data_IF_892586342973
#
_entry.id   IF_892586342973
#
_cell.length_a   1.000
_cell.length_b   1.000
_cell.length_c   1.000
_cell.angle_alpha   90.00
_cell.angle_beta   90.00
_cell.angle_gamma   90.00
#
_symmetry.space_group_name_H-M   'P 1'
#
loop_
_entity.id
_entity.type
_entity.pdbx_description
1 polymer ?
#
# COMPACT_ATOMS: atom_id res chain seq x y z
N UNK A 1 26.79 3.00 -21.00
CA UNK A 1 26.07 2.78 -19.86
C UNK A 1 25.81 1.70 -19.78
N UNK A 2 25.89 1.10 -18.30
CA UNK A 2 25.27 -0.36 -18.37
C UNK A 2 23.52 -0.55 -18.13
N UNK A 3 23.22 -1.34 -18.84
CA UNK A 3 21.65 -1.74 -19.02
C UNK A 3 20.69 -1.98 -17.94
N UNK A 4 20.35 -1.32 -17.75
CA UNK A 4 19.24 -1.43 -16.56
C UNK A 4 17.99 -1.98 -16.72
N UNK A 5 17.57 -3.26 -17.02
CA UNK A 5 16.01 -3.73 -16.90
C UNK A 5 15.11 -3.13 -15.31
N UNK A 6 14.14 -2.72 -15.77
CA UNK A 6 13.34 -2.56 -14.70
C UNK A 6 12.02 -3.09 -14.47
N UNK A 7 11.85 -4.06 -14.21
CA UNK A 7 10.25 -5.01 -14.36
C UNK A 7 9.04 -4.80 -13.03
N UNK A 8 8.25 -4.44 -14.21
CA UNK A 8 6.75 -3.43 -13.58
C UNK A 8 7.44 -1.80 -13.54
N UNK A 9 5.84 -1.51 -13.83
CA UNK A 9 6.02 0.57 -14.29
C UNK A 9 5.06 0.73 -13.16
N UNK A 10 4.65 0.34 -12.48
CA UNK A 10 4.38 1.05 -11.11
C UNK A 10 4.58 2.24 -10.28
N UNK A 11 4.49 2.82 -9.77
CA UNK A 11 5.40 3.96 -8.16
C UNK A 11 6.70 3.63 -8.77
N UNK A 12 7.20 2.05 -7.79
CA UNK A 12 8.72 2.07 -7.30
C UNK A 12 9.22 2.02 -8.80
N UNK A 13 8.73 1.36 -9.51
CA UNK A 13 10.10 0.93 -10.44
C UNK A 13 10.07 2.23 -11.76
N UNK A 14 9.17 3.14 -11.81
CA UNK A 14 9.16 4.76 -12.55
C UNK A 14 9.59 5.53 -11.81
N UNK A 15 9.91 5.15 -10.50
CA UNK A 15 10.74 6.21 -9.36
C UNK A 15 12.01 5.84 -9.71
N UNK A 16 12.32 4.54 -9.53
CA UNK A 16 13.68 4.13 -9.74
C UNK A 16 14.49 4.19 -11.12
N UNK A 17 13.61 4.29 -12.17
CA UNK A 17 14.19 4.35 -13.42
C UNK A 17 14.46 5.89 -13.39
N UNK A 18 13.60 6.89 -13.00
CA UNK A 18 13.94 8.47 -13.17
C UNK A 18 15.06 9.08 -12.64
N UNK A 19 15.46 7.95 -11.81
CA UNK A 19 16.53 8.20 -10.90
C UNK A 19 17.83 7.63 -11.32
N UNK A 20 17.63 6.59 -12.42
CA UNK A 20 18.86 6.30 -12.27
C UNK A 20 19.21 6.63 -14.34
N UNK A 21 17.97 7.33 -14.82
CA UNK A 21 18.52 7.97 -16.21
C UNK A 21 20.30 8.83 -16.47
N UNK A 22 20.08 9.58 -15.29
CA UNK A 22 21.66 9.88 -15.84
C UNK A 22 23.15 9.45 -15.95
N UNK A 23 22.68 7.49 -15.21
CA UNK A 23 23.78 6.85 -15.34
C UNK A 23 23.73 5.57 -15.58
N UNK A 24 22.42 5.20 -16.08
CA UNK A 24 22.51 3.84 -16.95
C UNK A 24 21.52 4.47 -17.98
N UNK A 25 21.70 3.29 -18.93
CA UNK A 25 20.01 3.14 -19.73
C UNK A 25 19.62 2.19 -19.28
N UNK A 26 18.17 2.78 -18.96
CA UNK A 26 17.12 2.28 -17.95
C UNK A 26 15.91 1.98 -19.49
N UNK A 27 15.54 0.52 -19.35
CA UNK A 27 14.08 0.63 -20.02
C UNK A 27 13.25 -0.50 -19.00
N UNK A 28 11.89 -0.17 -19.01
CA UNK A 28 10.90 -1.05 -18.17
C UNK A 28 10.38 -2.16 -19.43
N UNK A 29 10.11 -3.42 -18.42
CA UNK A 29 8.92 -4.02 -18.87
C UNK A 29 7.88 -4.36 -18.30
N UNK A 30 6.51 -4.17 -18.80
CA UNK A 30 5.47 -3.97 -17.84
C UNK A 30 4.41 -5.07 -18.64
N UNK A 31 4.15 -6.24 -17.54
CA UNK A 31 3.19 -7.13 -17.93
C UNK A 31 1.91 -6.90 -18.33
N UNK A 32 1.47 -5.64 -18.47
CA UNK A 32 -0.04 -5.45 -18.62
C UNK A 32 -0.08 -4.31 -19.64
N UNK A 33 -0.70 -4.15 -20.21
CA UNK A 33 -1.32 -3.34 -21.48
C UNK A 33 -0.82 -1.72 -21.06
N UNK A 34 -0.95 -2.10 -20.25
CA UNK A 34 -1.45 0.01 -19.08
C UNK A 34 -0.48 -0.71 -17.63
N UNK A 35 0.58 1.04 -17.79
CA UNK A 35 1.59 1.37 -16.78
C UNK A 35 0.56 1.73 -15.91
N UNK A 36 0.95 1.82 -13.89
CA UNK A 36 0.88 2.24 -13.04
C UNK A 36 0.28 1.35 -11.79
N UNK A 37 0.70 -0.23 -12.38
CA UNK A 37 0.86 -1.19 -11.08
C UNK A 37 -0.39 -0.61 -10.16
N UNK A 38 -0.66 -0.76 -8.95
CA UNK A 38 -1.68 -0.67 -8.19
C UNK A 38 -2.58 0.78 -7.82
N UNK A 39 -1.93 1.46 -8.71
CA UNK A 39 -2.15 2.99 -8.45
C UNK A 39 -3.03 3.57 -9.84
N UNK A 40 -2.93 2.64 -10.79
CA UNK A 40 -3.53 2.83 -11.87
C UNK A 40 -5.33 3.51 -11.84
N UNK A 41 -5.26 4.38 -12.44
CA UNK A 41 -6.95 4.67 -13.00
C UNK A 41 -7.53 4.61 -14.16
N UNK A 42 -8.52 4.24 -14.89
CA UNK A 42 -9.00 4.39 -16.25
C UNK A 42 -10.06 5.68 -16.15
N UNK A 43 -10.92 5.89 -17.24
CA UNK A 43 -11.78 6.65 -17.42
C UNK A 43 -12.75 6.04 -17.96
N UNK A 44 -14.04 5.27 -17.28
CA UNK A 44 -15.30 5.04 -17.61
C UNK A 44 -16.08 5.82 -17.98
N UNK A 45 -16.61 6.04 -19.38
CA UNK A 45 -17.87 6.99 -19.55
C UNK A 45 -17.57 8.21 -18.83
N UNK A 46 -16.38 8.41 -18.89
CA UNK A 46 -15.71 10.07 -18.25
C UNK A 46 -15.81 9.86 -17.13
N UNK A 47 -16.21 8.95 -16.39
CA UNK A 47 -16.15 8.94 -14.77
C UNK A 47 -14.63 8.22 -14.24
N UNK A 48 -13.81 8.45 -13.33
CA UNK A 48 -12.05 8.11 -13.12
C UNK A 48 -12.41 7.08 -12.17
N UNK A 49 -11.93 6.14 -12.69
CA UNK A 49 -11.76 4.63 -11.98
C UNK A 49 -10.69 4.61 -10.93
N UNK A 50 -10.26 4.69 -9.74
CA UNK A 50 -9.17 3.91 -9.20
C UNK A 50 -9.69 2.45 -8.97
N UNK A 51 -8.89 1.41 -10.27
CA UNK A 51 -9.12 -0.11 -10.09
C UNK A 51 -8.96 -0.86 -8.64
N UNK A 52 -8.05 0.02 -7.91
CA UNK A 52 -7.68 -0.02 -6.59
C UNK A 52 -7.77 0.90 -5.35
N UNK A 53 -8.59 0.77 -4.56
CA UNK A 53 -8.26 1.88 -3.39
C UNK A 53 -9.05 3.58 -3.96
N UNK A 54 -8.23 4.32 -3.10
CA UNK A 54 -8.17 5.76 -3.36
C UNK A 54 -7.11 6.24 -3.19
N UNK A 55 -6.22 6.16 -4.04
CA UNK A 55 -4.56 6.71 -3.95
C UNK A 55 -4.82 8.34 -3.75
N UNK A 56 -4.16 8.53 -2.59
CA UNK A 56 -3.84 9.78 -2.57
C UNK A 56 -2.31 10.35 -1.90
N UNK A 57 -1.56 11.67 -2.24
CA UNK A 57 0.05 11.40 -2.12
C UNK A 57 0.32 12.43 -0.68
N UNK A 58 1.08 12.05 0.31
CA UNK A 58 1.68 12.82 1.29
C UNK A 58 2.77 11.89 1.74
N UNK A 59 3.77 12.71 2.41
CA UNK A 59 4.76 11.90 2.72
C UNK A 59 5.09 12.96 4.33
N UNK A 60 5.77 12.28 5.18
CA UNK A 60 6.42 12.87 6.41
C UNK A 60 7.91 13.27 6.23
N UNK A 61 8.36 12.17 5.22
CA UNK A 61 9.56 12.37 4.62
C UNK A 61 9.75 13.56 3.85
N UNK A 62 10.50 14.66 4.54
CA UNK A 62 11.21 15.96 3.08
C UNK A 62 11.86 15.57 2.14
N UNK A 63 12.54 14.63 2.01
CA UNK A 63 13.50 14.13 1.05
C UNK A 63 12.54 13.52 -0.24
N UNK A 64 11.45 12.35 0.27
CA UNK A 64 10.28 12.10 -0.66
C UNK A 64 9.59 13.24 -1.20
N UNK A 65 9.12 13.99 -0.24
CA UNK A 65 8.19 15.43 -0.71
C UNK A 65 9.17 16.29 -1.70
N UNK A 66 10.38 16.58 -1.49
CA UNK A 66 11.38 17.10 -2.35
C UNK A 66 11.58 16.62 -3.63
N UNK A 67 11.93 15.33 -3.48
CA UNK A 67 11.63 14.94 -5.11
C UNK A 67 10.60 15.18 -5.90
N UNK A 68 9.29 14.91 -5.02
CA UNK A 68 8.15 14.77 -5.96
C UNK A 68 7.58 15.69 -6.27
N UNK A 69 7.79 17.13 -5.44
CA UNK A 69 7.80 18.17 -5.83
C UNK A 69 8.61 18.80 -7.45
N UNK A 70 9.86 18.36 -7.20
CA UNK A 70 10.54 18.64 -8.57
C UNK A 70 10.18 17.90 -9.78
N UNK A 71 9.16 17.31 -9.88
CA UNK A 71 8.48 16.55 -11.28
C UNK A 71 6.97 17.34 -10.80
N UNK A 72 6.39 18.09 -10.46
CA UNK A 72 5.26 18.39 -10.02
C UNK A 72 5.01 19.58 -9.34
N UNK A 73 4.20 20.70 -10.37
CA UNK A 73 4.03 21.86 -10.23
C UNK A 73 2.60 21.54 -9.22
N UNK A 74 3.00 22.08 -7.46
CA UNK A 74 1.82 21.78 -6.84
C UNK A 74 0.81 22.19 -6.75
N UNK A 75 0.83 23.73 -6.89
CA UNK A 75 -0.18 24.51 -7.08
C UNK A 75 -0.96 24.55 -7.88
N UNK A 76 -0.68 23.80 -9.25
CA UNK A 76 -1.41 23.98 -10.21
C UNK A 76 -1.71 22.73 -11.05
N UNK A 77 -0.92 21.60 -10.33
CA UNK A 77 -1.36 20.36 -11.11
C UNK A 77 -2.26 19.61 -9.37
N UNK A 78 -2.20 19.88 -8.41
CA UNK A 78 -2.69 19.49 -7.11
C UNK A 78 -3.50 20.01 -6.79
N UNK A 79 -5.16 19.09 -5.84
CA UNK A 79 -5.62 19.39 -4.86
C UNK A 79 -4.99 19.35 -3.32
N UNK A 80 -5.31 20.20 -2.42
CA UNK A 80 -4.97 20.11 -0.95
C UNK A 80 -6.04 19.26 -0.53
N UNK A 81 -6.34 18.43 0.20
CA UNK A 81 -7.38 18.49 1.35
C UNK A 81 -7.31 18.03 2.64
N UNK A 82 -7.99 18.17 3.38
CA UNK A 82 -7.96 17.34 4.62
C UNK A 82 -8.74 15.85 4.58
N UNK A 83 -8.33 14.86 5.29
CA UNK A 83 -9.16 13.72 5.31
C UNK A 83 -10.26 13.77 6.15
N UNK A 84 -11.49 13.78 5.54
CA UNK A 84 -12.87 13.70 6.28
C UNK A 84 -13.62 12.28 6.35
N UNK A 85 -12.77 11.30 6.91
CA UNK A 85 -13.02 9.93 7.36
C UNK A 85 -13.99 9.55 8.35
N UNK A 86 -14.73 8.90 7.83
CA UNK A 86 -16.24 8.64 9.19
C UNK A 86 -16.16 6.91 9.23
N UNK A 87 -16.64 6.18 10.27
CA UNK A 87 -16.88 4.73 10.49
C UNK A 87 -18.72 5.05 10.41
N UNK A 88 -18.95 3.80 9.98
CA UNK A 88 -20.59 3.75 9.98
C UNK A 88 -20.35 2.43 11.37
N UNK A 89 -21.54 3.21 12.20
CA UNK A 89 -21.77 1.97 13.31
C UNK A 89 -23.14 2.60 13.75
N UNK A 90 -23.84 0.80 13.82
CA UNK A 90 -25.13 1.45 14.24
C UNK A 90 -26.15 2.81 13.40
N UNK A 91 -25.99 2.68 12.06
CA UNK A 91 -26.84 3.57 10.96
C UNK A 91 -26.36 4.95 11.43
N UNK A 92 -25.39 5.11 12.27
CA UNK A 92 -24.80 6.85 12.15
C UNK A 92 -23.30 6.47 11.91
N UNK A 93 -23.11 7.97 11.52
CA UNK A 93 -21.16 8.49 11.06
C UNK A 93 -20.20 8.67 12.35
N UNK A 94 -19.87 8.13 12.63
CA UNK A 94 -19.05 8.71 13.61
C UNK A 94 -16.97 9.09 13.12
N UNK A 95 -16.98 9.81 13.66
CA UNK A 95 -15.22 10.46 13.19
C UNK A 95 -14.48 9.11 13.73
N UNK A 96 -13.37 9.11 12.18
CA UNK A 96 -12.50 8.43 12.02
C UNK A 96 -10.66 8.37 12.60
N UNK A 97 -10.06 8.65 13.53
CA UNK A 97 -9.86 6.94 13.97
C UNK A 97 -11.15 6.98 14.99
N UNK A 98 -11.32 5.83 15.79
CA UNK A 98 -12.59 5.33 16.06
C UNK A 98 -12.54 5.94 18.06
N UNK A 99 -11.01 5.83 18.35
CA UNK A 99 -10.06 6.07 19.52
C UNK A 99 -10.69 7.49 19.85
N UNK A 100 -10.22 8.43 18.91
CA UNK A 100 -10.60 9.75 19.63
C UNK A 100 -11.78 10.47 18.89
N UNK A 101 -13.19 9.34 18.92
CA UNK A 101 -14.39 9.87 18.45
C UNK A 101 -15.66 8.89 19.72
N UNK A 102 -14.61 8.51 20.82
CA UNK A 102 -15.24 7.68 21.86
C UNK A 102 -16.42 8.34 22.37
N UNK A 103 -16.71 9.32 22.16
CA UNK A 103 -17.89 10.20 22.94
C UNK A 103 -19.12 10.47 21.78
N UNK A 104 -18.82 9.92 20.71
CA UNK A 104 -19.91 10.02 19.44
C UNK A 104 -20.85 8.61 19.85
N UNK A 105 -20.10 7.49 20.62
CA UNK A 105 -20.79 6.31 20.58
C UNK A 105 -22.18 6.28 21.98
N UNK A 106 -22.87 5.66 21.63
CA UNK A 106 -24.05 5.49 23.19
C UNK A 106 -23.14 5.79 24.49
N UNK A 107 -23.78 6.03 25.18
CA UNK A 107 -23.08 6.94 26.80
C UNK A 107 -22.88 5.14 27.55
N UNK A 108 -23.86 3.86 27.17
CA UNK A 108 -23.41 2.89 28.62
C UNK A 108 -22.14 2.18 27.41
N UNK A 109 -22.00 2.50 26.51
CA UNK A 109 -20.56 1.58 25.18
C UNK A 109 -19.57 2.37 25.71
N UNK A 110 -19.51 4.31 26.20
CA UNK A 110 -18.33 4.62 26.07
C UNK A 110 -18.10 4.54 27.47
N UNK A 111 -19.12 4.70 28.65
CA UNK A 111 -18.34 4.05 30.01
C UNK A 111 -17.47 2.62 30.28
N UNK A 112 -18.37 2.04 29.50
CA UNK A 112 -18.14 0.48 29.52
C UNK A 112 -16.29 0.56 28.54
N UNK A 113 -16.08 0.94 28.01
CA UNK A 113 -14.78 1.25 27.27
C UNK A 113 -13.50 2.21 28.11
N UNK A 114 -14.16 2.86 28.86
CA UNK A 114 -13.22 3.96 29.66
C UNK A 114 -13.03 3.58 30.60
N UNK A 115 -14.03 2.47 31.63
CA UNK A 115 -13.55 2.50 32.67
C UNK A 115 -12.85 1.01 32.45
N UNK A 116 -12.50 0.54 31.70
CA UNK A 116 -11.52 -0.88 30.81
C UNK A 116 -10.48 0.14 31.07
N UNK A 117 -10.18 0.94 29.67
CA UNK A 117 -9.10 1.99 29.35
C UNK A 117 -8.15 2.55 31.08
N UNK A 118 -9.28 2.89 31.79
CA UNK A 118 -8.54 3.57 33.53
C UNK A 118 -8.06 2.09 34.31
N UNK A 119 -8.77 1.05 33.74
CA UNK A 119 -8.60 -0.08 34.89
C UNK A 119 -7.69 -0.54 34.38
N UNK A 120 -6.84 -0.69 32.82
CA UNK A 120 -5.48 -0.72 31.91
C UNK A 120 -4.58 -0.19 32.73
N UNK A 121 -4.45 1.27 33.00
CA UNK A 121 -4.12 2.25 33.24
C UNK A 121 -3.30 2.04 34.38
N UNK A 122 -4.49 1.79 35.38
CA UNK A 122 -4.05 1.44 36.57
C UNK A 122 -3.22 -0.37 37.06
N UNK A 123 -3.72 -0.97 36.30
CA UNK A 123 -2.72 -1.93 36.52
C UNK A 123 -1.57 -2.09 35.62
N UNK A 124 -1.44 -1.18 34.98
CA UNK A 124 0.20 -1.04 34.50
C UNK A 124 1.45 -1.04 34.78
N UNK A 125 2.05 -1.67 35.38
CA UNK A 125 3.31 -1.54 35.90
C UNK A 125 5.00 -1.68 35.22
N UNK A 126 4.79 -1.92 33.88
CA UNK A 126 5.97 -2.39 33.28
C UNK A 126 5.50 -1.94 31.94
N UNK A 127 6.50 -2.01 30.83
CA UNK A 127 6.32 -2.21 29.58
C UNK A 127 6.06 -3.95 28.83
N UNK A 128 4.77 -3.29 28.74
CA UNK A 128 4.37 -4.88 28.14
C UNK A 128 4.76 -5.35 26.66
N UNK A 129 5.50 -6.20 26.48
CA UNK A 129 5.99 -6.59 24.89
C UNK A 129 4.68 -7.49 24.16
N UNK A 130 4.16 -7.58 23.04
CA UNK A 130 2.98 -8.28 22.46
C UNK A 130 3.51 -8.81 21.52
N UNK A 131 3.01 -10.39 21.54
CA UNK A 131 3.35 -11.24 20.49
C UNK A 131 2.89 -11.41 18.92
N UNK A 132 1.93 -10.74 19.01
CA UNK A 132 1.06 -10.31 17.78
C UNK A 132 -0.27 -9.38 17.97
N UNK A 133 -0.83 -8.47 16.51
CA UNK A 133 -1.05 -7.43 16.31
C UNK A 133 -2.39 -7.97 16.99
N UNK A 134 -3.20 -8.95 17.68
CA UNK A 134 -4.62 -9.10 18.34
C UNK A 134 -3.81 -8.62 19.64
N UNK A 135 -3.19 -9.30 20.07
CA UNK A 135 -2.97 -8.83 21.46
C UNK A 135 -2.13 -7.24 21.30
N UNK A 136 -1.61 -6.65 20.89
CA UNK A 136 -1.21 -5.00 20.40
C UNK A 136 -2.37 -4.65 20.42
N UNK A 137 -3.89 -4.59 19.65
CA UNK A 137 -5.12 -4.08 19.83
C UNK A 137 -5.54 -4.20 20.98
N UNK A 138 -5.72 -5.29 21.55
CA UNK A 138 -6.58 -5.50 23.08
C UNK A 138 -6.07 -4.66 24.58
N UNK A 139 -4.28 -4.94 24.28
CA UNK A 139 -3.48 -4.26 25.05
C UNK A 139 -3.22 -2.84 25.30
N UNK A 140 -3.53 -2.43 24.00
CA UNK A 140 -3.32 -0.85 23.79
C UNK A 140 -4.73 -0.02 23.34
N UNK A 141 -5.83 -0.96 23.51
CA UNK A 141 -7.24 0.04 23.24
C UNK A 141 -8.35 -0.87 24.28
N UNK A 142 -7.55 -2.08 24.89
CA UNK A 142 -9.04 -3.12 25.33
C UNK A 142 -9.65 -3.65 24.57
N UNK A 143 -10.76 -4.71 25.49
CA UNK A 143 -11.35 -5.83 24.66
C UNK A 143 -12.42 -5.32 24.30
N UNK A 144 -12.94 -4.34 24.39
CA UNK A 144 -14.03 -3.85 24.62
C UNK A 144 -14.14 -2.98 22.61
N UNK A 145 -13.22 -2.21 22.73
CA UNK A 145 -12.59 -1.63 21.94
C UNK A 145 -12.17 -2.19 20.77
N UNK A 146 -11.55 -3.06 21.10
CA UNK A 146 -11.67 -4.48 19.88
C UNK A 146 -12.61 -5.01 19.74
N UNK A 147 -13.37 -5.62 20.42
CA UNK A 147 -14.49 -6.58 19.54
C UNK A 147 -15.07 -5.27 19.16
N UNK A 148 -15.66 -4.40 19.20
CA UNK A 148 -16.49 -3.64 18.89
C UNK A 148 -16.20 -2.90 17.23
N UNK A 149 -14.76 -2.90 17.10
CA UNK A 149 -14.27 -2.40 15.88
C UNK A 149 -12.95 -2.70 15.17
N UNK A 150 -11.87 -2.91 16.17
CA UNK A 150 -10.58 -3.50 15.35
C UNK A 150 -10.88 -4.57 15.00
N UNK A 151 -11.31 -5.66 16.31
CA UNK A 151 -10.89 -6.92 15.47
C UNK A 151 -12.16 -7.18 14.22
N UNK A 152 -13.34 -7.17 14.36
CA UNK A 152 -13.99 -7.19 13.02
C UNK A 152 -13.65 -6.63 11.76
N UNK A 153 -13.26 -5.17 12.11
CA UNK A 153 -12.49 -4.22 11.00
C UNK A 153 -11.51 -5.23 10.49
N UNK A 154 -10.36 -5.44 11.30
CA UNK A 154 -9.30 -5.99 10.53
C UNK A 154 -9.18 -7.18 9.96
N UNK A 155 -10.08 -8.19 10.64
CA UNK A 155 -10.44 -9.78 10.25
C UNK A 155 -10.64 -9.33 8.73
N UNK A 156 -11.58 -8.37 8.91
CA UNK A 156 -12.25 -8.33 7.02
C UNK A 156 -11.59 -7.78 6.59
N UNK A 157 -10.35 -7.00 6.56
CA UNK A 157 -9.65 -6.77 5.24
C UNK A 157 -8.44 -7.49 4.78
N UNK A 158 -8.02 -8.23 5.91
CA UNK A 158 -7.15 -8.84 5.86
C UNK A 158 -7.58 -10.13 5.75
N UNK A 159 -8.89 -10.79 5.69
CA UNK A 159 -9.48 -12.09 5.27
C UNK A 159 -8.63 -13.02 6.37
N UNK A 160 -7.90 -12.58 7.12
CA UNK A 160 -7.18 -14.12 8.00
C UNK A 160 -7.03 -14.00 9.76
N UNK A 161 -6.54 -14.69 10.22
CA UNK A 161 -6.52 -14.25 12.08
C UNK A 161 -5.80 -13.41 12.39
N UNK A 162 -6.14 -12.16 12.51
CA UNK A 162 -4.88 -10.95 13.24
C UNK A 162 -4.45 -11.70 14.30
N UNK A 163 -4.51 -12.69 15.64
CA UNK A 163 -3.85 -12.72 16.54
C UNK A 163 -2.29 -13.93 15.25
N UNK A 164 -2.51 -14.11 13.88
CA UNK A 164 -0.86 -14.55 13.37
C UNK A 164 -0.34 -13.58 12.76
N UNK A 165 -0.67 -11.94 13.01
CA UNK A 165 -0.32 -11.19 12.22
C UNK A 165 1.01 -10.49 13.21
N UNK A 166 2.10 -10.30 12.95
CA UNK A 166 3.26 -10.32 14.12
C UNK A 166 3.63 -8.31 13.70
N UNK A 167 4.28 -8.21 14.74
CA UNK A 167 4.00 -6.37 15.45
C UNK A 167 5.27 -5.93 14.59
N UNK A 168 6.42 -6.25 13.99
CA UNK A 168 7.02 -5.76 13.32
C UNK A 168 6.51 -5.33 11.82
N UNK A 169 5.71 -6.16 11.35
CA UNK A 169 4.89 -5.01 10.29
C UNK A 169 3.95 -3.49 10.32
N UNK A 170 3.65 -3.35 12.02
CA UNK A 170 3.62 -2.08 12.17
C UNK A 170 4.14 -1.43 12.27
N UNK A 171 5.29 -1.78 12.57
CA UNK A 171 6.73 -0.19 12.93
C UNK A 171 5.89 0.65 12.28
N UNK A 172 6.52 1.62 12.77
CA UNK A 172 5.92 3.13 11.86
C UNK A 172 4.57 3.34 11.17
N UNK A 173 4.15 2.28 11.09
CA UNK A 173 2.64 2.49 10.39
C UNK A 173 1.40 2.80 10.70
N UNK A 174 0.85 2.72 12.35
CA UNK A 174 0.26 3.00 13.13
C UNK A 174 0.48 4.06 14.55
N UNK A 175 -0.53 5.21 14.50
CA UNK A 175 0.30 5.51 15.63
C UNK A 175 -0.23 4.81 17.15
N UNK A 176 0.83 4.84 17.93
CA UNK A 176 0.86 3.71 19.19
C UNK A 176 0.15 4.93 20.26
N UNK A 177 -0.51 5.10 19.81
CA UNK A 177 -1.65 6.07 21.29
C UNK A 177 -1.46 5.68 22.59
N UNK A 178 -0.65 6.48 23.78
CA UNK A 178 -1.01 6.41 24.53
C UNK A 178 -2.63 6.28 25.56
N UNK A 179 -3.33 5.26 26.20
CA UNK A 179 -4.20 5.35 26.63
C UNK A 179 -5.03 6.72 27.05
N UNK A 180 -3.78 7.49 28.15
CA UNK A 180 -4.44 8.41 28.44
C UNK A 180 -4.40 9.43 27.60
N UNK A 181 -3.61 9.95 26.08
CA UNK A 181 -4.20 10.67 25.26
C UNK A 181 -5.28 10.64 24.28
N UNK A 182 -5.59 9.05 24.32
CA UNK A 182 -7.08 8.84 24.05
C UNK A 182 -7.96 9.43 24.65
N UNK A 183 -7.92 9.30 25.80
CA UNK A 183 -9.15 9.80 27.23
C UNK A 183 -8.96 11.15 27.19
N UNK A 184 -8.12 11.88 26.99
CA UNK A 184 -7.87 13.33 27.24
C UNK A 184 -8.50 13.87 25.71
N UNK A 185 -8.09 13.07 24.43
CA UNK A 185 -8.89 13.49 23.20
C UNK A 185 -10.41 13.77 23.06
N UNK A 186 -10.93 12.49 23.58
CA UNK A 186 -12.19 12.89 24.07
C UNK A 186 -12.96 13.84 24.73
N UNK A 187 -12.46 13.76 25.98
CA UNK A 187 -12.91 14.46 26.91
C UNK A 187 -12.53 16.40 26.17
N UNK A 188 -11.99 16.40 25.64
CA UNK A 188 -11.59 17.54 24.88
C UNK A 188 -11.99 17.96 23.68
N UNK A 189 -12.70 17.00 22.74
CA UNK A 189 -13.14 16.72 21.62
C UNK A 189 -12.01 16.87 20.64
N UNK A 190 -10.54 16.45 20.74
CA UNK A 190 -10.04 16.91 19.68
C UNK A 190 -9.63 16.23 18.53
N UNK A 191 -10.06 16.91 17.05
CA UNK A 191 -9.87 16.84 15.84
C UNK A 191 -8.01 15.92 15.90
N UNK A 192 -8.43 14.62 15.08
CA UNK A 192 -7.31 14.13 14.71
C UNK A 192 -6.70 14.67 13.92
N UNK A 193 -5.29 15.23 14.16
CA UNK A 193 -3.88 15.78 13.26
C UNK A 193 -2.87 15.09 13.11
N UNK A 194 -2.54 14.05 13.45
CA UNK A 194 -1.46 13.38 13.53
C UNK A 194 -1.40 11.92 12.81
N UNK A 195 -2.36 11.82 11.95
CA UNK A 195 -2.24 10.49 10.77
C UNK A 195 -1.25 11.05 9.55
N UNK A 196 -0.88 10.16 9.32
CA UNK A 196 0.16 10.52 7.96
C UNK A 196 -0.64 11.06 6.77
N UNK A 197 -1.77 10.63 6.67
CA UNK A 197 -2.89 11.44 5.49
C UNK A 197 -3.86 12.25 6.30
N UNK A 198 -3.91 12.55 7.44
CA UNK A 198 -4.93 13.69 7.94
C UNK A 198 -4.38 14.88 7.15
N UNK A 199 -3.70 15.28 5.85
CA UNK A 199 -3.97 16.32 4.87
C UNK A 199 -3.35 15.17 3.67
N UNK A 200 -3.39 15.42 2.62
CA UNK A 200 -2.76 15.16 1.42
C UNK A 200 -3.21 15.73 0.30
N UNK A 201 -2.60 15.52 -1.19
CA UNK A 201 -2.67 16.13 -2.41
C UNK A 201 -3.48 14.87 -2.95
N UNK A 202 -4.17 15.49 -4.33
CA UNK A 202 -4.93 14.51 -4.51
C UNK A 202 -4.58 15.20 -6.43
N UNK A 203 -4.28 15.03 -7.28
CA UNK A 203 -3.71 15.45 -9.06
C UNK A 203 -5.59 15.70 -9.36
N UNK A 204 -5.43 16.94 -10.11
CA UNK A 204 -6.97 17.76 -10.52
C UNK A 204 -7.84 17.23 -11.39
N UNK A 205 -6.85 16.17 -12.14
CA UNK A 205 -7.11 15.53 -13.39
C UNK A 205 -6.40 14.13 -13.05
N UNK A 206 -7.34 12.87 -13.88
CA UNK A 206 -6.45 11.55 -14.07
C UNK A 206 -5.74 10.76 -12.28
N UNK A 207 -6.42 11.31 -11.37
CA UNK A 207 -6.27 10.97 -9.90
C UNK A 207 -4.52 10.50 -10.12
N UNK A 208 -3.83 9.37 -9.29
CA UNK A 208 -2.83 8.76 -9.39
C UNK A 208 -2.41 8.25 -10.88
N UNK A 209 -3.29 7.80 -11.61
CA UNK A 209 -2.64 7.90 -13.16
C UNK A 209 -1.68 9.17 -13.47
N UNK A 210 -2.32 10.18 -13.23
CA UNK A 210 -1.22 11.43 -13.84
C UNK A 210 0.16 11.33 -13.27
N UNK A 211 0.36 11.02 -12.06
CA UNK A 211 1.55 10.81 -11.26
C UNK A 211 2.36 10.07 -12.33
N UNK A 212 1.73 8.57 -12.48
CA UNK A 212 2.68 7.64 -13.38
C UNK A 212 2.30 8.25 -14.73
N UNK A 213 1.60 8.84 -15.27
CA UNK A 213 2.11 9.49 -16.60
C UNK A 213 2.81 10.55 -16.94
N UNK A 214 2.89 11.27 -15.86
CA UNK A 214 4.54 11.95 -15.49
C UNK A 214 5.56 11.05 -15.50
N UNK A 215 6.39 10.19 -14.32
CA UNK A 215 7.13 9.70 -14.16
C UNK A 215 7.22 8.85 -15.55
N UNK A 216 6.36 8.42 -16.39
CA UNK A 216 7.02 7.69 -17.28
C UNK A 216 7.20 8.60 -18.97
N UNK A 217 7.35 9.84 -18.59
CA UNK A 217 7.69 10.56 -19.66
C UNK A 217 9.49 10.56 -19.79
N UNK A 218 9.65 9.83 -21.32
CA UNK A 218 10.75 9.98 -21.77
C UNK A 218 12.08 8.14 -21.24
N UNK A 219 11.15 7.82 -20.75
CA UNK A 219 11.32 6.50 -20.16
C UNK A 219 10.81 5.19 -21.63
N UNK A 220 11.89 4.49 -21.65
CA UNK A 220 12.03 3.37 -22.50
C UNK A 220 10.59 2.33 -21.58
N UNK A 221 9.69 2.10 -22.36
CA UNK A 221 8.61 1.10 -21.61
C UNK A 221 7.60 0.37 -22.40
N UNK A 222 7.96 -1.33 -22.83
CA UNK A 222 7.54 -2.25 -23.54
C UNK A 222 6.64 -2.87 -22.70
N UNK A 223 5.29 -2.51 -22.76
CA UNK A 223 4.07 -2.80 -22.58
C UNK A 223 3.86 -4.26 -22.85
N UNK A 224 2.63 -4.89 -22.09
CA UNK A 224 2.44 -6.14 -22.32
C UNK A 224 3.49 -7.17 -22.60
N UNK A 225 4.59 -7.09 -21.71
CA UNK A 225 6.09 -7.32 -21.84
C UNK A 225 6.48 -7.89 -20.10
N UNK A 226 5.64 -9.20 -20.15
CA UNK A 226 6.09 -9.70 -18.52
C UNK A 226 7.18 -10.73 -18.75
N UNK A 227 8.55 -10.51 -18.19
CA UNK A 227 9.39 -11.19 -17.34
C UNK A 227 9.01 -12.87 -17.28
N UNK A 228 9.46 -13.81 -18.42
CA UNK A 228 9.17 -15.11 -18.08
C UNK A 228 10.10 -16.03 -17.79
N UNK A 229 11.08 -15.17 -18.30
CA UNK A 229 12.70 -16.10 -17.76
C UNK A 229 13.54 -15.17 -17.52
N UNK A 230 14.51 -15.63 -16.53
CA UNK A 230 15.81 -14.96 -16.22
C UNK A 230 16.48 -15.97 -16.17
N UNK A 231 18.42 -15.88 -16.84
CA UNK A 231 18.98 -16.44 -16.64
C UNK A 231 20.68 -16.07 -17.21
N UNK A 232 20.97 -16.34 -16.24
CA UNK A 232 22.63 -15.89 -16.34
C UNK A 232 23.59 -16.20 -17.93
N UNK A 233 23.81 -14.99 -18.36
CA UNK A 233 24.39 -14.97 -19.91
C UNK A 233 25.72 -15.13 -19.59
N UNK A 234 26.94 -14.52 -18.54
CA UNK A 234 28.13 -14.73 -18.55
C UNK A 234 28.41 -14.23 -17.10
N UNK A 235 29.31 -14.26 -15.94
CA UNK A 235 29.51 -13.31 -14.68
C UNK A 235 28.59 -12.38 -14.80
N UNK A 236 28.26 -11.32 -15.60
CA UNK A 236 28.09 -9.93 -15.07
C UNK A 236 26.88 -9.35 -15.73
N UNK A 237 26.31 -10.30 -16.75
CA UNK A 237 25.14 -9.87 -17.68
C UNK A 237 23.66 -10.85 -17.43
N UNK A 238 22.56 -10.35 -17.26
CA UNK A 238 21.68 -11.78 -17.20
C UNK A 238 20.56 -11.70 -18.74
N UNK A 239 20.33 -12.52 -18.94
CA UNK A 239 19.61 -13.16 -20.37
C UNK A 239 17.98 -13.24 -19.56
N UNK A 240 17.10 -12.13 -20.40
CA UNK A 240 16.33 -12.28 -20.26
C UNK A 240 15.08 -12.55 -21.10
N UNK A 241 13.97 -12.99 -21.21
CA UNK A 241 12.83 -13.92 -21.60
C UNK A 241 13.40 -14.52 -23.45
N UNK A 242 14.85 -15.23 -22.90
CA UNK A 242 15.50 -16.08 -23.41
C UNK A 242 15.98 -15.65 -24.89
N UNK A 243 16.88 -14.08 -24.11
CA UNK A 243 17.56 -13.26 -24.81
C UNK A 243 17.03 -12.44 -25.75
N UNK A 244 15.68 -11.89 -25.57
CA UNK A 244 15.03 -11.03 -26.35
C UNK A 244 15.82 -9.60 -25.40
N UNK A 245 16.15 -9.91 -24.25
CA UNK A 245 16.62 -8.23 -23.57
C UNK A 245 18.01 -8.35 -22.75
N UNK A 246 18.92 -7.88 -23.05
CA UNK A 246 20.21 -8.29 -22.02
C UNK A 246 20.27 -7.62 -21.21
N UNK A 247 20.57 -7.41 -19.75
CA UNK A 247 20.86 -6.40 -18.99
C UNK A 247 22.27 -7.20 -17.91
N UNK A 248 22.61 -5.71 -17.77
CA UNK A 248 23.87 -5.67 -16.67
C UNK A 248 23.25 -5.41 -15.05
N UNK A 249 22.07 -5.19 -15.34
CA UNK A 249 21.23 -4.78 -13.51
C UNK A 249 19.98 -4.96 -13.87
N UNK A 250 19.07 -6.12 -13.08
CA UNK A 250 17.81 -6.11 -13.24
C UNK A 250 16.70 -5.25 -11.06
N UNK A 251 16.05 -4.75 -11.94
CA UNK A 251 15.19 -4.31 -10.44
C UNK A 251 13.72 -4.75 -10.94
N UNK A 252 13.44 -5.79 -10.06
CA UNK A 252 12.57 -6.76 -10.17
C UNK A 252 11.25 -6.11 -8.73
N UNK A 253 9.76 -5.75 -9.71
CA UNK A 253 9.20 -4.55 -8.91
C UNK A 253 7.69 -5.44 -8.89
N UNK A 254 7.89 -6.78 -9.15
CA UNK A 254 6.69 -7.33 -9.55
C UNK A 254 6.59 -8.51 -7.93
N UNK A 255 5.63 -9.50 -8.00
CA UNK A 255 5.38 -10.51 -6.74
C UNK A 255 6.66 -11.24 -6.59
N UNK A 256 6.91 -11.19 -5.78
CA UNK A 256 8.18 -11.88 -5.68
C UNK A 256 7.92 -13.46 -5.36
N UNK A 257 6.85 -13.90 -5.06
CA UNK A 257 6.27 -15.25 -5.47
C UNK A 257 6.58 -15.96 -6.72
N UNK A 258 6.51 -15.26 -7.67
CA UNK A 258 6.48 -15.29 -8.69
C UNK A 258 8.20 -15.49 -9.30
N UNK A 259 9.48 -15.32 -8.61
CA UNK A 259 10.60 -15.26 -9.17
C UNK A 259 11.00 -16.89 -8.97
N UNK A 260 10.53 -17.89 -9.04
CA UNK A 260 10.76 -19.14 -8.32
C UNK A 260 10.33 -19.92 -9.92
N UNK A 261 9.22 -18.96 -10.39
CA UNK A 261 8.88 -19.88 -11.70
C UNK A 261 9.70 -19.22 -13.22
N UNK A 262 9.88 -18.04 -12.92
CA UNK A 262 11.08 -17.59 -13.87
C UNK A 262 12.23 -17.04 -13.49
N UNK A 263 13.03 -17.34 -12.59
CA UNK A 263 14.69 -17.38 -12.34
C UNK A 263 15.34 -18.67 -13.13
N UNK A 264 15.92 -19.00 -13.81
CA UNK A 264 16.83 -20.22 -14.38
C UNK A 264 18.40 -20.44 -14.07
N UNK A 265 18.34 -20.02 -12.97
CA UNK A 265 20.03 -20.30 -12.66
C UNK A 265 20.26 -21.18 -11.38
N UNK A 266 21.29 -21.76 -11.85
CA UNK A 266 21.64 -22.81 -11.09
C UNK A 266 22.48 -22.61 -9.71
N UNK A 267 21.69 -22.72 -8.41
CA UNK A 267 22.44 -22.15 -7.42
C UNK A 267 21.79 -22.37 -6.39
N UNK A 268 21.80 -23.56 -5.71
CA UNK A 268 21.78 -24.23 -4.02
C UNK A 268 20.60 -23.53 -3.03
N UNK A 269 21.33 -22.29 -3.13
CA UNK A 269 21.06 -21.44 -2.00
C UNK A 269 20.29 -20.56 -2.26
N UNK A 270 19.93 -20.14 -3.83
CA UNK A 270 18.87 -19.44 -4.36
C UNK A 270 17.48 -20.04 -4.67
N UNK A 271 18.18 -21.30 -4.74
CA UNK A 271 17.16 -21.76 -5.02
C UNK A 271 15.98 -22.37 -4.48
N UNK A 272 16.70 -22.42 -2.65
CA UNK A 272 15.89 -22.38 -1.34
C UNK A 272 15.48 -21.59 -1.00
N UNK A 273 16.41 -20.34 -1.29
CA UNK A 273 15.45 -18.71 -0.52
C UNK A 273 14.54 -18.48 -1.75
N UNK A 274 14.22 -18.88 -2.64
CA UNK A 274 13.34 -18.42 -3.97
C UNK A 274 12.02 -19.39 -3.47
N UNK A 275 12.52 -20.51 -3.30
CA UNK A 275 11.27 -21.48 -2.62
C UNK A 275 10.73 -20.83 -1.16
N UNK A 276 11.37 -21.08 -0.35
CA UNK A 276 11.01 -20.13 0.94
C UNK A 276 9.73 -18.91 1.02
N UNK A 277 9.92 -18.21 -0.22
CA UNK A 277 9.17 -16.94 -0.12
C UNK A 277 7.82 -17.41 -1.32
N UNK A 278 7.49 -18.38 -1.59
CA UNK A 278 6.62 -19.05 -2.63
C UNK A 278 4.98 -19.40 -2.00
N UNK A 279 5.43 -19.64 -1.08
CA UNK A 279 4.53 -19.35 -0.39
C UNK A 279 3.37 -18.63 0.48
N UNK A 280 4.43 -17.39 0.16
CA UNK A 280 3.50 -15.98 1.01
C UNK A 280 2.23 -15.38 0.83
N UNK A 281 1.46 -15.40 1.97
CA UNK A 281 -0.08 -15.19 1.70
C UNK A 281 -0.65 -13.53 1.33
N UNK A 282 -1.28 -13.28 0.50
CA UNK A 282 -1.72 -12.27 0.16
C UNK A 282 -3.08 -11.77 -0.05
N UNK A 283 -4.07 -11.10 0.55
CA UNK A 283 -5.23 -10.68 0.35
C UNK A 283 -5.92 -9.77 -1.20
N UNK A 284 -6.37 -10.25 -1.98
CA UNK A 284 -7.39 -9.27 -3.21
C UNK A 284 -8.15 -8.53 -2.71
N UNK A 285 -8.61 -7.34 -3.49
CA UNK A 285 -9.39 -6.50 -3.28
C UNK A 285 -10.64 -6.74 -4.67
N UNK A 286 -11.82 -6.89 -4.32
CA UNK A 286 -12.87 -6.69 -5.41
C UNK A 286 -13.25 -4.64 -5.63
N UNK A 287 -13.50 -4.64 -6.71
CA UNK A 287 -13.69 -3.12 -6.00
C UNK A 287 -14.72 -2.85 -7.19
N UNK A 288 -15.86 -1.93 -6.87
CA UNK A 288 -16.89 -1.61 -7.68
C UNK A 288 -17.03 0.15 -8.13
N UNK A 289 -16.66 0.60 -8.78
CA UNK A 289 -16.80 2.17 -9.29
C UNK A 289 -18.35 2.44 -8.90
N UNK A 290 -19.13 3.31 -8.25
CA UNK A 290 -20.78 3.82 -8.37
C UNK A 290 -21.21 5.23 -8.35
N UNK A 291 -22.10 5.20 -8.74
CA UNK A 291 -22.65 6.62 -8.63
C UNK A 291 -23.09 6.79 -7.23
N UNK A 292 -23.07 8.02 -6.63
CA UNK A 292 -23.21 7.85 -5.05
C UNK A 292 -24.29 9.79 -4.71
N UNK A 293 -25.01 9.54 -3.68
CA UNK A 293 -25.61 10.80 -3.70
C UNK A 293 -24.13 11.87 -2.73
N UNK A 294 -24.53 12.74 -2.98
CA UNK A 294 -23.52 14.12 -2.95
C UNK A 294 -23.14 14.44 -1.27
N UNK A 295 -22.27 14.03 -0.81
CA UNK A 295 -21.57 13.99 0.80
C UNK A 295 -19.88 15.19 1.03
N UNK A 296 -19.64 14.62 2.01
CA UNK A 296 -18.48 15.67 2.11
C UNK A 296 -17.59 14.42 2.97
N UNK A 297 -17.79 13.16 2.73
CA UNK A 297 -16.67 12.01 3.22
C UNK A 297 -15.45 11.84 2.51
N UNK A 298 -14.45 11.46 2.58
CA UNK A 298 -13.33 10.99 2.01
C UNK A 298 -13.64 9.92 1.86
N UNK A 299 -13.30 9.47 2.89
CA UNK A 299 -13.61 7.61 3.22
C UNK A 299 -14.42 7.06 4.67
N UNK A 300 -14.81 6.24 3.85
CA UNK A 300 -16.52 5.44 4.83
C UNK A 300 -16.01 4.07 5.52
N UNK A 301 -15.71 3.71 6.42
CA UNK A 301 -15.40 2.62 7.16
C UNK A 301 -16.72 1.56 7.28
N UNK A 302 -16.90 0.42 7.40
CA UNK A 302 -17.80 -0.22 7.20
C UNK A 302 -17.46 -1.79 8.24
N UNK A 303 -17.29 -1.42 9.76
CA UNK A 303 -16.41 -2.57 10.38
C UNK A 303 -17.46 -3.27 10.96
N UNK A 304 -18.76 -3.05 10.90
CA UNK A 304 -20.27 -4.25 11.40
C UNK A 304 -20.03 -5.35 10.18
N UNK A 305 -20.18 -6.60 10.70
CA UNK A 305 -20.23 -7.64 10.27
C UNK A 305 -21.65 -8.04 9.31
N UNK A 306 -22.70 -7.09 9.55
CA UNK A 306 -23.59 -6.89 8.20
C UNK A 306 -23.43 -6.21 6.92
N UNK A 307 -22.40 -5.83 6.47
CA UNK A 307 -21.73 -5.00 5.99
C UNK A 307 -20.60 -6.30 5.09
N UNK A 308 -20.48 -6.48 4.03
CA UNK A 308 -19.59 -7.37 3.00
C UNK A 308 -18.53 -6.33 3.09
N UNK A 309 -19.22 -4.83 2.30
CA UNK A 309 -17.81 -4.22 1.85
C UNK A 309 -17.59 -3.79 3.29
N UNK A 310 -15.58 -3.10 2.96
CA UNK A 310 -14.92 -2.91 4.12
C UNK A 310 -15.03 -1.73 4.29
N UNK A 311 -15.02 -0.85 3.21
CA UNK A 311 -14.98 0.20 3.32
C UNK A 311 -15.68 0.94 1.60
N UNK A 312 -16.16 2.36 1.73
CA UNK A 312 -16.55 3.35 0.78
C UNK A 312 -15.75 4.74 0.41
N UNK A 313 -14.80 4.94 -0.48
CA UNK A 313 -13.99 5.71 -0.96
C UNK A 313 -14.85 6.74 -1.80
N UNK A 314 -15.01 7.88 -1.29
CA UNK A 314 -15.78 8.89 -2.10
C UNK A 314 -14.76 9.69 -3.34
N UNK A 315 -14.29 8.87 -3.96
CA UNK A 315 -13.13 9.56 -5.01
C UNK A 315 -13.70 10.48 -5.65
N UNK A 316 -14.73 10.43 -5.78
CA UNK A 316 -15.54 11.88 -6.44
C UNK A 316 -15.69 13.34 -5.81
N UNK A 317 -15.18 13.17 -4.54
CA UNK A 317 -14.65 14.24 -3.63
C UNK A 317 -13.10 15.08 -3.65
N UNK A 318 -12.82 13.92 -4.63
CA UNK A 318 -11.40 14.25 -4.56
C UNK A 318 -10.94 15.04 -5.23
N UNK A 319 -11.64 15.29 -6.31
CA UNK A 319 -11.75 15.95 -7.45
C UNK A 319 -13.01 16.01 -8.65
N UNK A 320 -13.06 17.36 -9.07
CA UNK A 320 -14.17 17.29 -9.95
C UNK A 320 -14.61 17.09 -11.28
N UNK A 321 -13.35 16.69 -11.90
CA UNK A 321 -12.94 15.77 -12.80
C UNK A 321 -13.35 14.43 -12.72
N UNK A 322 -13.17 13.64 -11.81
CA UNK A 322 -13.63 12.20 -11.38
C UNK A 322 -15.11 11.96 -11.85
N UNK A 323 -15.99 12.98 -11.66
CA UNK A 323 -17.62 12.81 -12.21
C UNK A 323 -17.53 12.95 -13.41
N UNK A 324 -16.73 13.49 -14.25
CA UNK A 324 -17.09 14.21 -15.59
C UNK A 324 -18.04 13.51 -16.66
N UNK A 325 -18.12 12.27 -16.63
CA UNK A 325 -19.56 11.09 -16.82
C UNK A 325 -20.83 10.52 -16.07
N UNK A 326 -21.07 11.80 -15.13
CA UNK A 326 -22.20 11.35 -14.38
C UNK A 326 -22.87 12.88 -13.87
N UNK A 327 -24.03 12.41 -13.34
CA UNK A 327 -24.81 14.05 -12.98
C UNK A 327 -24.65 13.69 -11.44
N UNK A 328 -23.81 13.06 -10.87
CA UNK A 328 -24.07 12.55 -9.23
C UNK A 328 -22.31 11.71 -9.18
N UNK A 329 -22.22 12.39 -7.58
CA UNK A 329 -20.84 12.20 -7.30
C UNK A 329 -20.41 10.68 -7.73
N UNK A 330 -19.06 10.28 -7.57
CA UNK A 330 -18.89 8.97 -7.66
C UNK A 330 -17.63 8.26 -6.45
N UNK A 331 -17.74 7.06 -6.30
CA UNK A 331 -17.37 6.30 -5.24
C UNK A 331 -16.47 4.99 -5.84
N UNK A 332 -15.61 4.50 -5.12
CA UNK A 332 -15.62 3.08 -4.84
C UNK A 332 -15.74 2.35 -3.91
N UNK A 333 -16.64 1.34 -3.75
CA UNK A 333 -16.56 0.29 -2.93
C UNK A 333 -15.89 -0.80 -2.82
N UNK A 334 -15.17 -1.18 -2.00
CA UNK A 334 -14.50 -1.90 -1.99
C UNK A 334 -14.19 -3.26 -0.86
N UNK A 335 -14.32 -3.99 -1.48
CA UNK A 335 -14.66 -6.11 -0.89
C UNK A 335 -13.43 -6.72 -0.84
N UNK A 336 -13.11 -7.32 0.24
CA UNK A 336 -11.63 -8.45 0.75
C UNK A 336 -11.87 -9.48 -0.38
N UNK A 337 -10.51 -9.60 -0.93
CA UNK A 337 -10.90 -10.87 -1.48
C UNK A 337 -11.69 -10.95 -2.92
N UNK A 338 -11.77 -11.84 -3.80
CA UNK A 338 -12.66 -12.20 -4.64
C UNK A 338 -14.09 -12.58 -4.82
N UNK A 339 -14.88 -11.24 -5.04
CA UNK A 339 -16.18 -11.36 -5.01
C UNK A 339 -17.14 -11.83 -6.85
N UNK A 340 -18.26 -12.07 -6.72
CA UNK A 340 -18.67 -12.57 -7.60
C UNK A 340 -19.45 -10.67 -8.04
N UNK A 341 -19.66 -11.21 -9.21
CA UNK A 341 -20.68 -9.52 -9.36
C UNK A 341 -22.08 -8.98 -8.55
N UNK A 342 -22.60 -10.30 -9.00
CA UNK A 342 -23.80 -10.36 -8.94
C UNK A 342 -24.46 -10.19 -7.11
N UNK A 343 -23.19 -10.83 -6.49
CA UNK A 343 -22.74 -10.04 -5.08
C UNK A 343 -22.98 -9.11 -4.57
N UNK A 344 -22.10 -8.52 -4.98
CA UNK A 344 -21.44 -7.28 -5.32
C UNK A 344 -22.46 -6.13 -5.52
N UNK A 345 -23.48 -6.14 -6.28
CA UNK A 345 -24.42 -5.39 -6.62
C UNK A 345 -25.50 -5.62 -5.63
N UNK A 346 -25.73 -6.95 -5.12
CA UNK A 346 -27.09 -6.91 -4.28
C UNK A 346 -26.38 -6.02 -2.67
N UNK A 347 -25.20 -6.45 -2.35
CA UNK A 347 -24.56 -5.64 -1.08
C UNK A 347 -24.90 -4.13 -1.36
N UNK A 348 -24.63 -3.43 -2.77
CA UNK A 348 -24.66 -1.84 -2.87
C UNK A 348 -26.25 -1.53 -1.92
N UNK A 349 -26.99 -2.47 -2.51
CA UNK A 349 -28.64 -1.83 -1.52
C UNK A 349 -28.50 -1.93 -0.50
N UNK A 350 -27.77 -2.51 0.11
CA UNK A 350 -27.40 -2.27 1.72
C UNK A 350 -26.39 -1.57 2.48
N UNK A 351 -25.55 -0.18 1.33
CA UNK A 351 -24.98 0.31 2.10
C UNK A 351 -25.59 2.10 1.73
N UNK A 352 -24.78 2.89 2.26
CA UNK A 352 -25.82 4.33 2.16
C UNK A 352 -25.16 4.55 1.00
N UNK A 353 -26.14 6.39 0.49
CA UNK A 353 -25.55 6.95 -0.60
C UNK A 353 -26.34 6.71 -2.07
N UNK A 354 -27.15 5.44 -1.81
CA UNK A 354 -27.66 5.37 -3.18
C UNK A 354 -27.05 4.95 -4.28
N UNK A 355 -26.25 4.07 -3.87
CA UNK A 355 -25.02 3.51 -5.00
C UNK A 355 -25.51 2.71 -6.50
N UNK A 356 -25.32 3.28 -7.34
CA UNK A 356 -25.57 2.70 -9.22
C UNK A 356 -24.38 2.15 -9.31
N UNK A 357 -23.92 0.78 -9.60
CA UNK A 357 -22.80 0.28 -10.15
C UNK A 357 -22.50 0.90 -11.42
N UNK A 358 -21.22 1.58 -11.98
CA UNK A 358 -20.69 1.77 -13.00
C UNK A 358 -19.24 0.72 -13.65
N UNK A 359 -18.99 0.43 -12.98
CA UNK A 359 -17.32 -0.53 -12.99
C UNK A 359 -17.24 -1.53 -12.16
N UNK A 360 -16.56 -2.79 -12.27
CA UNK A 360 -16.02 -3.96 -11.79
C UNK A 360 -14.47 -3.86 -11.97
N UNK A 361 -13.60 -4.26 -11.26
CA UNK A 361 -12.34 -4.54 -11.33
C UNK A 361 -11.84 -5.36 -9.85
N UNK A 362 -11.52 -6.78 -10.03
CA UNK A 362 -10.89 -7.60 -8.87
C UNK A 362 -9.23 -6.96 -9.10
N UNK A 363 -8.36 -6.94 -8.07
CA UNK A 363 -6.70 -6.86 -8.03
C UNK A 363 -6.72 -7.91 -6.98
N UNK A 364 -5.86 -9.35 -7.55
CA UNK A 364 -5.79 -10.28 -6.48
C UNK A 364 -4.45 -9.80 -5.68
N UNK A 365 -3.70 -8.92 -5.86
CA UNK A 365 -2.62 -8.28 -4.96
C UNK A 365 -2.98 -6.82 -4.90
N UNK A 366 -3.70 -6.85 -3.58
CA UNK A 366 -3.98 -6.01 -2.55
C UNK A 366 -3.05 -5.59 -1.39
N UNK A 367 -3.03 -6.40 -0.64
CA UNK A 367 -2.65 -6.52 0.87
C UNK A 367 -2.11 -7.56 0.92
N UNK A 368 -0.21 -7.51 1.60
CA UNK A 368 0.21 -8.98 1.73
C UNK A 368 0.06 -8.86 2.95
N UNK A 369 0.44 -10.11 3.67
CA UNK A 369 -0.06 -11.08 4.87
C UNK A 369 1.52 -10.91 4.97
N UNK A 370 2.31 -10.92 6.37
CA UNK A 370 3.08 -11.27 7.09
C UNK A 370 3.17 -12.14 8.09
N UNK A 371 3.85 -12.82 8.30
CA UNK A 371 4.23 -13.53 9.26
C UNK A 371 5.68 -13.63 10.31
N UNK A 372 5.96 -14.22 11.41
CA UNK A 372 7.05 -14.09 12.14
C UNK A 372 8.47 -14.29 11.12
N UNK A 373 8.46 -15.28 9.99
CA UNK A 373 9.43 -15.52 9.19
C UNK A 373 9.77 -14.75 7.87
N UNK A 374 8.70 -13.82 7.91
CA UNK A 374 8.95 -13.38 6.63
C UNK A 374 9.96 -12.63 5.90
N UNK A 375 10.48 -11.41 7.13
CA UNK A 375 11.52 -10.58 6.67
C UNK A 375 12.83 -11.33 6.71
N UNK A 376 13.07 -12.60 7.69
CA UNK A 376 14.17 -13.57 7.41
C UNK A 376 14.20 -13.84 5.96
N UNK A 377 12.94 -14.37 5.19
CA UNK A 377 12.63 -15.18 3.99
C UNK A 377 13.49 -14.09 2.93
N UNK A 378 12.77 -13.12 2.99
CA UNK A 378 12.83 -11.85 2.30
C UNK A 378 14.93 -11.05 1.97
N UNK A 379 15.00 -11.06 3.42
CA UNK A 379 16.15 -10.41 3.35
C UNK A 379 17.39 -11.65 2.94
N UNK A 380 17.16 -12.69 2.89
CA UNK A 380 17.78 -13.92 2.57
C UNK A 380 18.03 -13.83 1.24
N UNK A 381 16.53 -14.07 0.50
CA UNK A 381 16.16 -13.90 -0.83
C UNK A 381 16.99 -12.59 -1.47
N UNK A 382 16.90 -11.49 -0.98
CA UNK A 382 17.56 -9.83 -1.39
C UNK A 382 18.98 -10.68 -1.43
N UNK A 383 19.87 -11.05 -0.51
CA UNK A 383 21.47 -11.60 -0.39
C UNK A 383 21.64 -12.27 -1.68
N UNK A 384 20.85 -13.13 -1.57
CA UNK A 384 21.32 -14.49 -2.83
C UNK A 384 20.97 -13.96 -3.68
N UNK A 385 20.11 -12.95 -4.53
CA UNK A 385 19.81 -12.38 -5.62
C UNK A 385 21.02 -11.23 -6.27
N UNK A 386 21.16 -10.40 -5.18
CA UNK A 386 22.32 -9.62 -5.14
C UNK A 386 23.61 -10.04 -6.11
N UNK A 387 24.21 -11.61 -5.42
CA UNK A 387 24.92 -12.19 -6.18
C UNK A 387 24.93 -11.81 -8.18
N UNK A 388 23.71 -11.98 -8.40
CA UNK A 388 22.99 -12.24 -9.78
C UNK A 388 22.88 -10.55 -10.15
N UNK A 389 23.29 -9.87 -9.66
CA UNK A 389 22.86 -7.84 -9.74
C UNK A 389 21.11 -7.94 -10.47
N UNK A 390 20.66 -8.65 -9.64
CA UNK A 390 19.13 -8.70 -9.09
C UNK A 390 18.14 -7.94 -8.24
N UNK A 391 17.44 -7.34 -7.74
CA UNK A 391 17.29 -6.27 -6.66
C UNK A 391 15.81 -6.14 -6.77
N UNK A 392 15.33 -6.50 -5.60
CA UNK A 392 14.21 -6.39 -4.92
C UNK A 392 13.64 -4.92 -4.92
N UNK A 393 12.45 -4.38 -5.15
CA UNK A 393 11.66 -2.84 -5.38
C UNK A 393 10.07 -2.97 -5.18
N UNK A 394 9.96 -2.17 -3.85
CA UNK A 394 8.51 -2.06 -4.15
C UNK A 394 7.50 -3.13 -3.24
N UNK A 395 6.33 -2.58 -3.06
CA UNK A 395 5.39 -3.30 -2.01
C UNK A 395 5.13 -4.94 -2.12
N UNK A 396 4.98 -5.71 -3.46
CA UNK A 396 5.15 -7.20 -3.84
C UNK A 396 6.50 -7.74 -3.96
N UNK A 397 7.26 -7.28 -4.41
CA UNK A 397 8.84 -7.55 -4.33
C UNK A 397 9.46 -7.20 -3.31
N UNK A 398 9.78 -6.44 -2.34
CA UNK A 398 9.73 -7.20 -1.02
C UNK A 398 8.96 -7.31 0.12
N UNK A 399 8.29 -7.82 0.30
CA UNK A 399 6.72 -8.44 0.73
C UNK A 399 6.48 -7.24 1.92
N UNK A 400 6.74 -6.07 1.88
CA UNK A 400 6.42 -4.40 2.87
C UNK A 400 5.14 -3.66 2.23
N UNK A 401 4.52 -3.39 3.24
CA UNK A 401 3.21 -2.48 3.00
C UNK A 401 3.29 -1.37 2.87
N UNK A 402 4.44 -1.11 1.92
CA UNK A 402 4.10 0.26 0.89
C UNK A 402 2.88 1.20 0.90
N UNK A 403 2.87 2.69 1.10
CA UNK A 403 2.05 3.64 0.73
C UNK A 403 2.99 4.35 -0.42
N UNK A 404 2.84 5.23 -1.59
CA UNK A 404 3.52 5.86 -2.71
C UNK A 404 4.34 6.29 -1.98
N UNK A 405 4.65 6.98 -1.10
CA UNK A 405 6.17 7.92 -0.57
C UNK A 405 7.01 6.89 0.01
N UNK A 406 6.71 5.81 0.83
CA UNK A 406 7.72 4.54 1.06
C UNK A 406 7.82 3.44 -0.79
N UNK A 407 7.37 3.45 -1.49
CA UNK A 407 7.86 3.24 -2.89
C UNK A 407 8.66 4.23 -3.11
N UNK A 408 8.46 5.22 -3.06
CA UNK A 408 9.73 6.50 -3.91
C UNK A 408 10.87 6.29 -2.50
N UNK A 409 10.89 5.87 -1.30
CA UNK A 409 12.12 6.30 -0.61
C UNK A 409 12.84 5.18 -0.65
N UNK A 410 12.14 4.05 -0.74
CA UNK A 410 12.60 3.07 -0.97
C UNK A 410 13.59 2.67 -2.87
N UNK A 411 12.88 3.27 -3.95
CA UNK A 411 13.64 3.51 -4.67
C UNK A 411 14.71 4.53 -4.49
N UNK A 412 14.46 5.76 -3.82
CA UNK A 412 16.29 6.20 -3.41
C UNK A 412 17.07 5.98 -3.12
N UNK A 413 16.62 4.90 -1.77
CA UNK A 413 17.76 4.00 -1.15
C UNK A 413 18.38 3.21 -2.35
N UNK A 414 17.23 2.73 -3.00
CA UNK A 414 18.58 1.72 -4.31
C UNK A 414 19.03 2.53 -5.08
N UNK A 415 18.54 3.26 -5.32
CA UNK A 415 19.62 4.72 -6.72
C UNK A 415 20.76 5.05 -6.44
N UNK A 416 20.50 5.35 -4.79
CA UNK A 416 21.97 5.63 -4.48
C UNK A 416 22.78 4.78 -4.10
N UNK A 417 21.94 3.26 -3.54
CA UNK A 417 23.06 1.98 -3.61
C UNK A 417 23.86 2.02 -4.92
N UNK A 418 22.65 1.49 -6.01
CA UNK A 418 23.77 0.97 -7.21
C UNK A 418 24.86 2.49 -8.14
N UNK A 419 23.68 3.71 -8.08
CA UNK A 419 25.11 4.92 -7.97
C UNK A 419 26.54 4.88 -7.27
N UNK A 420 26.53 4.36 -6.22
CA UNK A 420 27.50 3.82 -5.28
C UNK A 420 28.29 2.65 -5.85
N UNK A 421 27.72 1.93 -6.70
CA UNK A 421 28.92 0.47 -6.79
C UNK A 421 29.67 0.54 -7.92
N UNK A 422 29.08 1.20 -8.97
CA UNK A 422 30.20 1.68 -9.86
C UNK A 422 31.45 2.36 -9.23
N UNK A 423 31.36 2.94 -7.83
CA UNK A 423 32.72 3.38 -7.50
C UNK A 423 33.73 2.00 -6.71
N UNK A 424 32.91 1.55 -6.23
CA UNK A 424 33.64 0.28 -5.00
C UNK A 424 33.18 -1.32 -4.94
N UNK A 425 34.38 -2.02 -5.34
CA UNK A 425 33.69 -3.16 -5.74
C UNK A 425 33.48 -3.84 -4.68
N UNK A 426 31.93 -4.92 -5.33
CA UNK A 426 31.24 -5.84 -4.74
C UNK A 426 31.13 -6.70 -3.91
N UNK A 427 32.27 -6.60 -3.12
CA UNK A 427 31.54 -7.49 -1.63
C UNK A 427 30.97 -7.06 -0.27
N UNK A 428 32.06 -5.66 -0.21
CA UNK A 428 31.08 -4.95 1.47
C UNK A 428 30.27 -4.16 1.23
N UNK A 429 29.81 -4.11 0.55
CA UNK A 429 28.74 -2.44 0.28
C UNK A 429 27.08 -3.86 1.12
N UNK A 430 26.60 -4.58 0.19
CA UNK A 430 25.72 -5.50 0.69
C UNK A 430 25.60 -5.48 2.24
N UNK A 431 26.26 -5.54 3.11
CA UNK A 431 26.44 -5.29 4.54
C UNK A 431 25.71 -3.81 5.26
N UNK A 432 26.02 -2.84 4.15
CA UNK A 432 25.71 -1.30 4.44
C UNK A 432 24.39 -1.31 4.25
N UNK A 433 23.91 -1.70 2.93
CA UNK A 433 22.47 -1.43 2.08
C UNK A 433 21.41 -2.61 3.62
N UNK A 434 21.94 -3.29 4.10
CA UNK A 434 21.05 -3.94 5.05
C UNK A 434 21.17 -3.46 6.42
N UNK A 435 22.17 -2.62 7.01
CA UNK A 435 22.51 -2.03 7.74
C UNK A 435 21.11 -0.62 8.01
N UNK A 436 21.12 -0.04 6.86
CA UNK A 436 20.12 0.87 7.15
C UNK A 436 19.07 0.49 6.97
N UNK A 437 18.32 -0.39 6.63
CA UNK A 437 16.89 -0.93 6.28
C UNK A 437 16.73 -1.66 7.81
N UNK A 438 17.62 -2.20 8.60
CA UNK A 438 17.53 -2.08 9.81
C UNK A 438 17.51 -1.01 11.06
N UNK A 439 17.80 -0.03 10.74
CA UNK A 439 17.48 1.28 11.72
C UNK A 439 16.33 2.24 11.14
N UNK A 440 15.62 2.06 10.12
CA UNK A 440 13.68 2.25 9.57
C UNK A 440 13.27 2.18 10.56
#
# INVERSE_FOLDING_TARGET
MKKVIVAGSGISGLSVSRMLLDSYDVEILEASDKIGGLIKCDRIDGNLFHRVGGHVFNSKNQTVLDWFWNHFNRDEEFLSATRNAKILFNGKYIGYPLENYLYQLPEQTVREIVNELLDMVAEKSSEVKYDNFKDFLIGSFGTKLYNLYFGPYNSKIWNTDISKVPLEWLDGKLPMPQIKEVIVSNILKREEAGMVHASFYYAKRNGSQFIIDRLAKGININVSTGITKISTLNKDQLSINNGDFIADLLVYCGDIRNLSDIIRINDPELNEALEAVKGFASNGTSNVLCETDANDISWLYLPEKKYKAHRIIYTGNFSETNNEGSKRKTCVVEFSGKQEREYMVEELKNLPGNLTPLAFNYEPNSYIIQDKQTRFFVHNLKRELAKYNIYLLGRFAEWEYYNMDKCIEAAMELSFHLNQHDIINNEKNYLQYNSLSSKA
#
